data_IF_453830696818
#
_entry.id   IF_453830696818
#
_cell.length_a   1.000
_cell.length_b   1.000
_cell.length_c   1.000
_cell.angle_alpha   90.00
_cell.angle_beta   90.00
_cell.angle_gamma   90.00
#
_symmetry.space_group_name_H-M   'P 1'
#
loop_
_entity.id
_entity.type
_entity.pdbx_description
1 polymer ?
#
# COMPACT_ATOMS: atom_id res chain seq x y z
N UNK A 1 -12.29 1.38 -20.59
CA UNK A 1 -13.05 2.46 -21.69
C UNK A 1 -11.53 3.37 -21.93
N UNK A 2 -11.60 4.21 -22.86
CA UNK A 2 -10.10 4.95 -23.40
C UNK A 2 -9.56 5.93 -21.80
N UNK A 3 -10.51 6.32 -20.90
CA UNK A 3 -10.02 7.46 -19.94
C UNK A 3 -9.53 6.48 -18.94
N UNK A 4 -10.11 5.31 -18.46
CA UNK A 4 -9.99 4.32 -17.53
C UNK A 4 -8.29 3.79 -17.45
N UNK A 5 -8.10 3.26 -18.90
CA UNK A 5 -7.10 3.04 -19.41
C UNK A 5 -5.30 3.90 -19.44
N UNK A 6 -6.39 5.33 -19.54
CA UNK A 6 -5.18 6.15 -19.80
C UNK A 6 -4.60 6.78 -18.53
N UNK A 7 -5.43 6.61 -17.43
CA UNK A 7 -5.41 6.57 -16.26
C UNK A 7 -4.61 5.58 -15.21
N UNK A 8 -4.96 4.18 -15.60
CA UNK A 8 -4.20 2.63 -15.06
C UNK A 8 -2.72 3.01 -15.47
N UNK A 9 -2.71 3.46 -17.14
CA UNK A 9 -1.04 3.31 -17.63
C UNK A 9 -0.16 4.22 -16.70
N UNK A 10 -0.91 5.07 -16.09
CA UNK A 10 -0.25 6.34 -15.42
C UNK A 10 0.39 5.87 -14.59
N UNK A 11 -1.05 5.66 -13.83
CA UNK A 11 -0.48 4.85 -12.33
C UNK A 11 0.26 3.77 -12.11
N UNK A 12 0.52 2.73 -13.29
CA UNK A 12 1.40 1.52 -13.66
C UNK A 12 3.03 2.29 -13.62
N UNK A 13 2.87 3.01 -14.10
CA UNK A 13 4.32 3.59 -14.78
C UNK A 13 4.97 4.45 -13.20
N UNK A 14 4.01 5.10 -12.88
CA UNK A 14 4.35 5.91 -11.44
C UNK A 14 5.28 5.34 -10.39
N UNK A 15 6.57 5.64 -10.39
CA UNK A 15 7.64 5.89 -9.56
C UNK A 15 7.48 6.98 -8.24
N UNK A 16 7.23 6.27 -7.54
CA UNK A 16 7.23 7.06 -5.82
C UNK A 16 8.77 7.72 -5.97
N UNK A 17 8.83 8.90 -5.53
CA UNK A 17 9.70 10.25 -5.20
C UNK A 17 10.36 9.83 -6.65
N UNK A 18 10.26 9.96 -8.02
CA UNK A 18 10.83 9.89 -8.99
C UNK A 18 10.14 11.03 -9.83
N UNK A 19 8.64 10.56 -10.24
CA UNK A 19 7.58 10.83 -10.91
C UNK A 19 6.71 11.72 -10.24
N UNK A 20 6.88 13.06 -10.86
CA UNK A 20 5.68 14.33 -10.29
C UNK A 20 4.47 13.82 -9.93
N UNK A 21 4.26 13.91 -8.73
CA UNK A 21 2.35 13.75 -8.35
C UNK A 21 1.28 14.45 -9.39
N UNK A 22 1.77 15.45 -9.75
CA UNK A 22 0.74 16.51 -10.72
C UNK A 22 0.31 15.78 -11.65
N UNK A 23 1.09 15.19 -12.24
CA UNK A 23 0.74 14.29 -13.55
C UNK A 23 -0.57 13.30 -13.34
N UNK A 24 -0.78 13.25 -12.19
CA UNK A 24 -1.89 11.86 -11.93
C UNK A 24 -2.97 12.94 -11.89
N UNK A 25 -2.67 14.16 -10.62
CA UNK A 25 -3.86 14.95 -9.98
C UNK A 25 -4.43 16.08 -11.96
N UNK A 26 -3.61 16.17 -12.93
CA UNK A 26 -4.13 17.67 -14.15
C UNK A 26 -4.98 16.44 -15.11
N UNK A 27 -5.24 15.16 -14.94
CA UNK A 27 -5.70 13.98 -15.44
C UNK A 27 -8.22 14.15 -14.99
N UNK A 28 -7.51 14.09 -13.61
CA UNK A 28 -8.66 13.51 -12.31
C UNK A 28 -9.79 14.81 -13.16
N UNK A 29 -9.77 16.00 -13.42
CA UNK A 29 -10.88 17.30 -14.08
C UNK A 29 -11.47 16.39 -15.54
N UNK A 30 -10.36 15.92 -16.06
CA UNK A 30 -10.62 15.28 -17.48
C UNK A 30 -11.42 13.93 -17.66
N UNK A 31 -10.94 12.72 -16.66
CA UNK A 31 -11.86 11.31 -16.46
C UNK A 31 -12.56 11.50 -15.30
N UNK A 32 -12.61 12.36 -14.06
CA UNK A 32 -13.37 11.88 -13.01
C UNK A 32 -14.74 11.37 -12.92
N UNK A 33 -15.38 12.11 -14.54
CA UNK A 33 -17.15 11.84 -14.89
C UNK A 33 -17.47 9.91 -15.40
N UNK A 34 -16.19 9.39 -16.00
CA UNK A 34 -16.35 8.53 -16.47
C UNK A 34 -16.11 7.28 -16.01
N UNK A 35 -14.66 7.27 -15.16
CA UNK A 35 -13.70 6.15 -14.43
C UNK A 35 -15.32 5.22 -13.18
N UNK A 36 -15.13 4.47 -13.85
CA UNK A 36 -16.07 3.56 -12.57
C UNK A 36 -15.42 2.09 -12.45
N UNK A 37 -14.08 1.84 -13.38
CA UNK A 37 -13.79 0.34 -12.93
C UNK A 37 -12.18 1.20 -13.05
N UNK A 38 -10.91 0.99 -11.74
CA UNK A 38 -9.78 1.57 -11.67
C UNK A 38 -9.11 0.18 -11.81
N UNK A 39 -8.31 -0.34 -12.76
CA UNK A 39 -7.49 -1.47 -12.84
C UNK A 39 -5.88 -1.55 -12.98
N UNK A 40 -4.93 -1.13 -11.40
CA UNK A 40 -3.71 -0.98 -11.50
C UNK A 40 -3.12 -2.65 -10.93
N UNK A 41 -2.68 -3.41 -11.78
CA UNK A 41 -2.51 -4.67 -11.94
C UNK A 41 -0.37 -4.48 -11.75
N UNK A 42 -0.36 -3.34 -11.43
CA UNK A 42 1.14 -3.13 -11.43
C UNK A 42 1.77 -1.70 -10.29
N UNK A 43 1.94 -1.94 -9.39
CA UNK A 43 2.09 -0.14 -8.45
C UNK A 43 3.99 -0.82 -8.58
N UNK A 44 4.86 0.27 -8.77
CA UNK A 44 6.35 -0.06 -8.89
C UNK A 44 6.10 0.57 -7.90
N UNK A 45 7.47 0.00 -7.04
CA UNK A 45 8.30 0.32 -5.67
C UNK A 45 9.17 1.70 -5.83
N UNK A 46 8.79 2.73 -4.40
CA UNK A 46 10.28 3.89 -4.49
C UNK A 46 11.67 2.71 -4.76
N UNK A 47 12.35 3.32 -5.97
CA UNK A 47 13.72 3.58 -6.50
C UNK A 47 14.34 4.41 -4.87
N UNK A 48 15.16 3.13 -4.55
CA UNK A 48 16.23 3.29 -3.41
C UNK A 48 17.51 4.12 -4.41
N UNK A 49 17.75 5.91 -4.98
CA UNK A 49 18.46 5.96 -5.16
C UNK A 49 20.05 5.54 -4.54
N UNK A 50 20.42 5.07 -4.58
CA UNK A 50 22.01 4.42 -4.22
C UNK A 50 22.82 6.08 -4.30
N UNK A 51 22.68 6.09 -3.25
CA UNK A 51 23.97 7.18 -2.27
C UNK A 51 25.29 6.36 -2.68
N UNK A 52 26.27 6.37 -4.00
CA UNK A 52 27.07 5.91 -4.14
C UNK A 52 27.75 7.69 -4.20
N UNK A 53 28.17 8.32 -3.14
CA UNK A 53 28.36 9.41 -2.60
C UNK A 53 29.92 8.94 -1.74
N UNK A 54 30.96 9.00 -2.40
CA UNK A 54 32.20 8.76 -1.59
C UNK A 54 32.56 8.54 -0.30
N UNK A 55 32.59 8.03 0.58
CA UNK A 55 33.00 8.01 1.69
C UNK A 55 34.27 6.94 1.48
N UNK A 56 35.42 7.93 1.25
CA UNK A 56 36.90 7.46 1.64
C UNK A 56 37.07 8.21 2.89
N UNK A 57 37.02 7.47 3.78
CA UNK A 57 38.09 7.88 5.12
C UNK A 57 37.27 9.27 6.52
N UNK A 58 37.11 8.21 7.30
CA UNK A 58 37.15 9.42 8.67
C UNK A 58 35.61 9.99 9.20
N UNK A 59 35.11 8.90 10.24
CA UNK A 59 35.24 9.69 11.69
C UNK A 59 34.09 9.41 12.34
N UNK A 60 34.88 8.35 13.52
CA UNK A 60 33.37 7.83 14.59
C UNK A 60 33.03 9.04 14.92
N UNK A 61 32.14 9.54 14.89
CA UNK A 61 31.15 10.65 15.89
C UNK A 61 29.67 10.20 15.65
N UNK A 62 29.17 9.21 16.62
CA UNK A 62 27.61 9.15 16.84
C UNK A 62 26.57 10.06 16.76
N UNK A 63 26.17 10.07 15.84
CA UNK A 63 25.20 11.24 16.28
C UNK A 63 23.83 10.88 15.37
N UNK A 64 22.68 10.79 16.13
CA UNK A 64 21.19 10.55 15.85
C UNK A 64 20.57 11.86 14.86
N UNK A 65 21.02 11.85 13.67
CA UNK A 65 20.59 12.24 12.59
C UNK A 65 19.60 11.63 12.01
N UNK A 66 18.57 11.75 12.21
CA UNK A 66 17.16 11.14 11.58
C UNK A 66 17.68 11.58 10.11
N UNK A 67 18.66 11.48 9.61
CA UNK A 67 18.30 10.78 8.05
C UNK A 67 16.65 10.44 7.68
N UNK A 68 15.74 11.43 7.27
CA UNK A 68 14.50 11.11 6.69
C UNK A 68 14.65 9.61 5.81
N UNK A 69 13.22 9.15 7.00
CA UNK A 69 13.40 7.72 6.07
C UNK A 69 12.49 8.01 4.52
N UNK A 70 13.69 7.80 3.61
CA UNK A 70 13.35 7.97 2.30
C UNK A 70 12.23 6.98 2.05
N UNK A 71 10.72 7.65 1.50
CA UNK A 71 9.61 6.98 1.81
C UNK A 71 9.35 5.58 1.00
N UNK A 72 9.16 4.63 1.84
CA UNK A 72 9.49 3.13 0.98
C UNK A 72 8.41 2.58 0.71
N UNK A 73 7.10 3.61 0.28
CA UNK A 73 6.11 3.34 0.04
C UNK A 73 5.55 3.42 -1.43
N UNK A 74 4.40 2.84 -1.85
CA UNK A 74 3.98 2.90 -3.21
C UNK A 74 3.21 3.76 -3.33
N UNK A 75 2.34 4.50 -4.53
CA UNK A 75 1.82 5.93 -4.27
C UNK A 75 0.57 5.78 -3.81
N UNK A 76 0.12 6.42 -3.63
CA UNK A 76 -0.57 7.07 -2.39
C UNK A 76 -2.01 7.78 -3.00
N UNK A 77 -3.20 6.57 -3.18
CA UNK A 77 -4.27 6.80 -3.52
C UNK A 77 -4.94 7.56 -2.59
N UNK A 78 -5.08 7.87 -1.46
CA UNK A 78 -5.76 9.00 -0.53
C UNK A 78 -6.31 10.29 -1.26
N UNK A 79 -5.71 10.60 -2.37
CA UNK A 79 -5.84 11.94 -3.37
C UNK A 79 -6.67 11.49 -4.35
N UNK A 80 -6.80 10.48 -5.03
CA UNK A 80 -7.09 9.89 -6.09
C UNK A 80 -8.51 9.35 -6.00
N UNK A 81 -8.72 8.48 -4.97
CA UNK A 81 -9.86 7.62 -5.15
C UNK A 81 -10.70 8.66 -4.60
N UNK A 82 -11.02 9.73 -3.92
CA UNK A 82 -11.86 10.59 -3.22
C UNK A 82 -12.18 11.67 -4.62
N UNK A 83 -11.11 11.89 -5.41
CA UNK A 83 -11.73 12.50 -6.69
C UNK A 83 -12.06 12.09 -7.81
N UNK A 84 -12.46 10.42 -7.57
CA UNK A 84 -13.24 9.53 -8.96
C UNK A 84 -14.74 9.03 -8.07
N UNK A 85 -15.85 10.39 -8.30
CA UNK A 85 -16.54 9.85 -7.71
C UNK A 85 -17.67 8.88 -8.22
N UNK A 86 -17.42 8.47 -9.38
CA UNK A 86 -18.05 7.56 -9.67
C UNK A 86 -17.37 6.29 -9.58
N UNK A 87 -16.30 6.17 -9.23
CA UNK A 87 -15.39 4.89 -9.35
C UNK A 87 -16.24 3.41 -8.27
N UNK A 88 -16.53 2.39 -8.43
CA UNK A 88 -17.20 1.43 -8.33
C UNK A 88 -16.63 -0.06 -8.10
N UNK A 89 -15.11 -0.11 -8.69
CA UNK A 89 -14.50 -1.40 -8.61
C UNK A 89 -12.86 -0.49 -8.77
N UNK A 90 -12.46 -1.49 -8.16
CA UNK A 90 -10.73 -1.15 -7.55
C UNK A 90 -10.03 -2.01 -7.65
N UNK A 91 -9.16 -2.52 -8.34
CA UNK A 91 -8.29 -3.48 -9.00
C UNK A 91 -6.62 -3.45 -8.61
N UNK A 92 -5.90 -3.39 -7.47
CA UNK A 92 -5.07 -3.16 -7.32
C UNK A 92 -4.03 -4.12 -6.54
N UNK A 93 -2.79 -4.24 -7.86
CA UNK A 93 -1.16 -5.32 -7.73
C UNK A 93 -0.37 -4.49 -6.94
N UNK A 94 0.30 -4.73 -5.65
CA UNK A 94 1.26 -4.08 -5.21
C UNK A 94 2.50 -5.31 -5.62
N UNK A 95 3.32 -4.93 -6.84
CA UNK A 95 4.17 -5.32 -7.49
C UNK A 95 4.40 -5.11 -8.51
N UNK A 96 6.15 -5.77 -9.04
CA UNK A 96 6.13 -5.63 -10.48
C UNK A 96 6.03 -6.40 -11.23
N UNK A 97 5.83 -6.51 -12.41
CA UNK A 97 5.86 -7.48 -13.14
C UNK A 97 6.97 -7.48 -14.12
N UNK A 98 6.63 -8.84 -14.95
CA UNK A 98 7.95 -8.90 -15.93
C UNK A 98 9.46 -8.57 -15.27
N UNK A 99 9.90 -8.57 -14.18
CA UNK A 99 11.20 -8.06 -13.96
C UNK A 99 12.19 -8.85 -14.25
N UNK A 100 12.40 -9.84 -14.68
CA UNK A 100 12.80 -10.40 -15.38
C UNK A 100 14.14 -10.84 -14.43
N UNK A 101 15.73 -10.38 -14.78
CA UNK A 101 16.90 -10.97 -14.00
C UNK A 101 16.95 -9.86 -12.88
N UNK A 102 16.13 -8.94 -12.56
CA UNK A 102 16.23 -8.31 -11.66
C UNK A 102 15.41 -8.01 -10.35
N UNK A 103 15.04 -9.51 -10.00
CA UNK A 103 14.51 -9.98 -9.36
C UNK A 103 14.31 -9.81 -7.48
N UNK A 104 13.78 -9.22 -6.89
CA UNK A 104 14.12 -8.79 -5.73
C UNK A 104 12.67 -9.03 -5.07
N UNK A 105 12.89 -9.86 -3.82
CA UNK A 105 11.74 -9.83 -2.95
C UNK A 105 11.38 -8.71 -2.50
N UNK A 106 12.12 -8.10 -2.59
CA UNK A 106 11.63 -6.13 -1.79
C UNK A 106 10.58 -5.46 -3.19
N UNK A 107 10.73 -5.79 -4.01
CA UNK A 107 9.57 -5.33 -5.02
C UNK A 107 7.98 -6.09 -4.97
N UNK A 108 8.13 -6.70 -3.74
CA UNK A 108 6.46 -7.12 -4.00
C UNK A 108 6.33 -6.59 -2.31
N UNK A 109 6.52 -6.18 -1.65
CA UNK A 109 6.94 -5.86 -0.60
C UNK A 109 5.67 -4.31 -0.28
N UNK A 110 4.23 -5.04 0.48
CA UNK A 110 3.44 -4.63 0.69
C UNK A 110 3.80 -3.97 2.57
N UNK A 111 3.79 -2.65 3.04
CA UNK A 111 4.53 -1.86 3.69
C UNK A 111 3.06 -1.50 4.58
N UNK A 112 3.30 -1.47 6.14
CA UNK A 112 2.23 -1.08 6.88
C UNK A 112 2.11 0.45 5.89
N UNK A 113 2.26 1.24 6.10
CA UNK A 113 1.62 2.54 5.54
C UNK A 113 1.29 2.30 3.98
N UNK A 114 1.49 1.02 3.06
CA UNK A 114 0.66 1.03 2.19
C UNK A 114 -0.85 0.62 2.34
N UNK A 115 -0.58 -0.13 3.63
CA UNK A 115 -1.82 -0.40 4.38
C UNK A 115 -2.85 0.60 4.76
N UNK A 116 -2.12 2.03 5.28
CA UNK A 116 -2.87 2.85 5.59
C UNK A 116 -3.23 3.34 4.86
N UNK A 117 -2.69 3.67 3.98
CA UNK A 117 -2.85 4.66 2.60
C UNK A 117 -4.22 3.74 2.03
N UNK A 118 -4.06 2.49 1.51
CA UNK A 118 -5.28 1.71 1.33
C UNK A 118 -6.84 2.06 2.03
N UNK A 119 -6.34 1.94 3.33
CA UNK A 119 -7.51 1.96 4.38
C UNK A 119 -8.12 3.18 4.13
N UNK A 120 -7.75 4.56 3.99
CA UNK A 120 -7.84 5.46 4.22
C UNK A 120 -8.52 5.94 2.94
N UNK A 121 -8.16 5.57 1.91
CA UNK A 121 -8.60 5.81 0.03
C UNK A 121 -9.48 4.47 0.27
N UNK A 122 -10.08 4.02 0.25
CA UNK A 122 -11.39 3.27 0.55
C UNK A 122 -12.06 3.29 1.52
N UNK A 123 -12.01 4.19 2.62
CA UNK A 123 -12.86 4.31 3.40
C UNK A 123 -13.49 5.98 2.89
N UNK A 124 -13.17 6.79 1.97
CA UNK A 124 -13.42 7.92 1.14
C UNK A 124 -13.95 7.40 -0.36
N UNK A 125 -14.11 5.71 -0.52
CA UNK A 125 -14.98 5.75 -1.57
C UNK A 125 -16.51 4.97 -1.18
N UNK A 126 -17.82 6.12 -1.47
CA UNK A 126 -18.85 5.39 -1.05
C UNK A 126 -19.45 4.77 -2.25
N UNK A 127 -18.96 4.31 -3.60
CA UNK A 127 -19.47 3.97 -4.70
C UNK A 127 -18.64 2.49 -4.44
N UNK A 128 -17.93 1.87 -4.21
CA UNK A 128 -16.69 0.60 -3.88
C UNK A 128 -18.15 -0.42 -4.09
N UNK A 129 -18.65 -1.12 -4.93
CA UNK A 129 -18.93 -2.48 -5.02
C UNK A 129 -18.32 -3.17 -3.98
N UNK A 130 -18.82 -4.33 -3.54
CA UNK A 130 -18.07 -5.49 -2.77
C UNK A 130 -16.28 -5.39 -2.08
N UNK A 131 -16.67 -3.43 -1.76
CA UNK A 131 -15.32 -3.19 -0.81
C UNK A 131 -14.99 -4.10 0.30
N UNK A 132 -16.10 -4.54 1.45
CA UNK A 132 -15.65 -5.36 2.09
C UNK A 132 -14.91 -6.90 1.93
N UNK A 133 -15.35 -7.39 0.83
CA UNK A 133 -14.61 -8.35 0.27
C UNK A 133 -13.23 -8.46 -0.36
N UNK A 134 -12.87 -6.83 -0.74
CA UNK A 134 -11.63 -6.65 -1.23
C UNK A 134 -11.14 -6.24 -0.10
N UNK A 135 -11.40 -5.91 0.72
CA UNK A 135 -10.97 -5.59 1.85
C UNK A 135 -10.40 -6.92 2.77
N UNK A 136 -11.40 -7.92 2.70
CA UNK A 136 -11.18 -9.49 2.93
C UNK A 136 -10.12 -9.99 2.51
N UNK A 137 -9.91 -10.04 0.94
CA UNK A 137 -8.69 -10.81 0.32
C UNK A 137 -7.41 -9.95 0.51
N UNK A 138 -7.24 -8.89 0.86
CA UNK A 138 -6.23 -7.89 1.09
C UNK A 138 -5.88 -8.31 2.51
N UNK A 139 -6.40 -8.02 3.14
CA UNK A 139 -6.03 -8.80 4.63
C UNK A 139 -5.75 -9.84 5.35
N UNK A 140 -6.55 -11.00 4.18
CA UNK A 140 -6.22 -12.78 3.96
C UNK A 140 -4.53 -12.36 4.55
N UNK A 141 -3.91 -12.11 3.16
CA UNK A 141 -2.32 -12.17 3.16
C UNK A 141 -1.61 -11.12 4.52
N UNK A 142 -2.47 -10.53 5.11
CA UNK A 142 -2.10 -9.86 6.15
C UNK A 142 -1.93 -10.41 7.42
N UNK A 143 -0.38 -10.69 7.74
CA UNK A 143 -0.31 -11.17 9.44
C UNK A 143 0.27 -10.12 10.16
N UNK A 144 0.08 -9.27 9.85
CA UNK A 144 0.82 -7.82 10.88
C UNK A 144 -0.37 -7.16 11.67
N UNK A 145 -1.07 -6.59 10.78
CA UNK A 145 -2.32 -5.26 10.81
C UNK A 145 -3.04 -6.48 12.22
N UNK A 146 -3.18 -5.64 13.47
CA UNK A 146 -4.13 -6.35 14.92
C UNK A 146 -5.11 -5.03 14.48
N UNK A 147 -5.51 -3.68 13.91
CA UNK A 147 -6.79 -3.52 13.96
C UNK A 147 -7.01 -1.78 12.84
N UNK A 148 -8.03 -2.73 12.71
CA UNK A 148 -8.75 -1.68 11.26
C UNK A 148 -10.24 -1.24 12.05
N UNK A 149 -10.67 0.16 11.55
CA UNK A 149 -11.61 0.70 12.24
C UNK A 149 -12.68 0.51 10.84
N UNK A 150 -13.45 0.15 10.89
CA UNK A 150 -14.31 -0.35 9.94
C UNK A 150 -15.91 0.87 9.93
N UNK A 151 -16.00 1.51 10.76
CA UNK A 151 -16.72 2.27 11.22
C UNK A 151 -16.89 3.49 9.63
N UNK A 152 -18.52 3.02 9.20
CA UNK A 152 -18.31 4.26 7.97
C UNK A 152 -17.42 3.38 7.01
N UNK A 153 -17.20 2.54 6.54
CA UNK A 153 -17.32 1.29 5.50
C UNK A 153 -18.36 1.06 5.12
N UNK A 154 -18.84 1.22 4.01
CA UNK A 154 -20.13 0.49 3.56
C UNK A 154 -19.90 -1.22 3.27
N UNK A 155 -19.57 -1.99 4.18
CA UNK A 155 -18.75 -3.11 4.07
C UNK A 155 -19.87 -3.82 4.49
N UNK A 156 -20.23 -5.36 3.90
CA UNK A 156 -21.48 -5.79 4.30
C UNK A 156 -20.69 -6.86 5.85
N UNK A 157 -22.05 -7.21 6.48
CA UNK A 157 -21.32 -7.89 7.74
C UNK A 157 -20.88 -9.18 7.94
N UNK A 158 -20.36 -10.00 6.95
CA UNK A 158 -19.99 -10.75 6.68
C UNK A 158 -18.13 -11.05 6.80
N UNK A 159 -18.27 -9.68 5.38
CA UNK A 159 -16.67 -8.99 5.05
C UNK A 159 -16.05 -8.86 6.57
N UNK A 160 -17.23 -7.56 7.33
CA UNK A 160 -16.79 -7.37 8.67
C UNK A 160 -16.47 -8.14 9.76
N UNK A 161 -16.60 -9.15 9.98
CA UNK A 161 -17.10 -10.19 10.79
C UNK A 161 -15.84 -10.76 10.24
N UNK A 162 -15.15 -11.72 9.22
CA UNK A 162 -13.78 -12.14 8.78
C UNK A 162 -12.98 -10.94 8.74
N UNK A 163 -13.01 -9.59 8.54
CA UNK A 163 -12.08 -9.08 8.73
C UNK A 163 -11.47 -9.15 10.30
N UNK A 164 -12.54 -8.70 11.08
CA UNK A 164 -12.27 -8.49 12.61
C UNK A 164 -11.39 -9.57 13.15
N UNK A 165 -12.05 -10.94 12.61
CA UNK A 165 -11.30 -12.59 13.03
C UNK A 165 -9.66 -12.52 12.36
N UNK A 166 -9.32 -11.78 11.58
CA UNK A 166 -8.10 -11.87 10.91
C UNK A 166 -6.94 -10.87 11.80
N UNK A 167 -7.72 -9.63 12.21
CA UNK A 167 -7.04 -8.80 13.35
C UNK A 167 -6.93 -9.36 14.85
N UNK A 168 -7.92 -10.07 14.97
CA UNK A 168 -7.58 -10.54 16.57
C UNK A 168 -6.61 -12.25 16.61
N UNK A 169 -6.85 -12.70 15.39
CA UNK A 169 -5.54 -13.54 14.61
C UNK A 169 -4.29 -13.19 15.40
N UNK A 170 -3.95 -11.75 14.24
CA UNK A 170 -2.81 -11.27 14.03
C UNK A 170 -2.28 -10.69 15.71
N UNK A 171 -3.44 -10.12 16.14
CA UNK A 171 -3.12 -9.57 17.56
C UNK A 171 -2.99 -10.76 18.70
N UNK A 172 -3.37 -12.01 18.60
CA UNK A 172 -2.80 -12.84 19.51
C UNK A 172 -1.72 -13.13 18.79
N UNK A 173 -1.14 -13.70 17.89
CA UNK A 173 -0.01 -14.08 17.37
C UNK A 173 1.22 -13.04 17.83
N UNK A 174 0.85 -11.64 17.71
CA UNK A 174 1.71 -10.50 18.22
C UNK A 174 1.95 -10.73 19.84
N UNK A 175 1.26 -11.00 20.85
CA UNK A 175 1.17 -11.25 21.76
C UNK A 175 1.86 -12.57 22.51
N UNK A 176 1.93 -13.58 21.39
CA UNK A 176 2.96 -14.90 21.64
C UNK A 176 3.84 -14.60 21.33
N UNK A 177 4.53 -13.94 20.39
CA UNK A 177 5.68 -13.82 19.93
C UNK A 177 6.88 -13.50 20.86
N UNK A 178 6.89 -12.14 21.82
CA UNK A 178 7.83 -12.22 23.19
C UNK A 178 7.86 -13.73 23.51
N UNK A 179 6.94 -14.51 24.01
CA UNK A 179 6.93 -15.47 25.04
C UNK A 179 7.65 -16.93 23.95
N UNK A 180 8.27 -16.90 22.96
CA UNK A 180 8.65 -17.99 21.95
C UNK A 180 10.32 -17.66 21.94
N UNK A 181 11.06 -16.48 22.51
CA UNK A 181 11.97 -16.02 22.51
C UNK A 181 13.02 -16.11 23.76
N UNK A 182 12.11 -16.68 24.52
CA UNK A 182 12.92 -17.02 26.21
C UNK A 182 14.18 -17.90 25.59
N UNK A 183 15.34 -17.37 26.26
CA UNK A 183 16.27 -18.15 26.06
C UNK A 183 16.59 -19.66 26.62
N UNK A 184 16.92 -20.76 26.20
CA UNK A 184 16.81 -21.64 26.94
C UNK A 184 17.39 -21.83 28.27
N UNK A 185 16.99 -21.60 29.28
CA UNK A 185 17.93 -21.89 31.13
C UNK A 185 19.34 -22.76 30.90
N UNK A 186 20.72 -22.47 30.80
CA UNK A 186 21.51 -23.35 30.78
C UNK A 186 21.73 -24.08 31.60
N UNK A 187 21.88 -25.60 31.39
CA UNK A 187 22.02 -26.46 32.43
C UNK A 187 23.70 -26.47 33.50
#
# INVERSE_FOLDING_TARGET
>A
MFFERHLENILKCFVPNTTDPDQVLELIPLCRGYVRKLEVDQFLPPVKEDQKEERDDLSDSGSDLEFGEVCIHHYDLRALVPALPLLEELHLTYGVKECGMNFEWNLFKFTYQDCCNLAAAVKMCHNLKDGGKQLLEGLRCNQILTEFDLRLAEVDEESEYLISQMLWANRDAARLQPLLQQPAEPL
#
